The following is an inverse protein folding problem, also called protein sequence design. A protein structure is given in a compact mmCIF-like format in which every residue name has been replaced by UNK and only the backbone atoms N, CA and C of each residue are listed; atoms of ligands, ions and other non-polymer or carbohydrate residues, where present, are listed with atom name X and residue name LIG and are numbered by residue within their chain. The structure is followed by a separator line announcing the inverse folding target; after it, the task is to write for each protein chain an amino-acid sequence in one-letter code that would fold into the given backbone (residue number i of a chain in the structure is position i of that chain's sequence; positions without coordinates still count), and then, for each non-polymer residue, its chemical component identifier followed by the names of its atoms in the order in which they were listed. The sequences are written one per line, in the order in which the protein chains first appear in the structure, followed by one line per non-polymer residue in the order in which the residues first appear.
data_IF_688191726972
#
_entry.id   IF_688191726972
#
_cell.length_a   1.000
_cell.length_b   1.000
_cell.length_c   1.000
_cell.angle_alpha   90.00
_cell.angle_beta   90.00
_cell.angle_gamma   90.00
#
_symmetry.space_group_name_H-M   'P 1'
#
loop_
_entity.id
_entity.type
_entity.pdbx_description
1 polymer ?
#
# COMPACT_ATOMS: atom_id res chain seq x y z
N UNK A 1 -9.30 -12.80 4.52
CA UNK A 1 -9.29 -14.45 4.26
C UNK A 1 -11.24 -14.87 4.35
N UNK A 2 -11.99 -14.42 5.40
CA UNK A 2 -13.33 -14.73 4.68
C UNK A 2 -14.15 -13.95 4.04
N UNK A 3 -13.92 -13.31 3.05
CA UNK A 3 -14.39 -12.84 1.76
C UNK A 3 -14.18 -13.93 0.67
N UNK A 4 -12.55 -14.31 1.23
CA UNK A 4 -12.34 -15.50 -0.05
C UNK A 4 -12.96 -17.08 0.85
N UNK A 5 -12.82 -17.21 1.85
CA UNK A 5 -13.58 -18.75 2.34
C UNK A 5 -15.08 -18.20 1.59
N UNK A 6 -15.96 -17.28 1.94
CA UNK A 6 -17.15 -16.86 1.64
C UNK A 6 -17.78 -17.15 -0.21
N UNK A 7 -16.04 -17.00 -0.75
CA UNK A 7 -16.56 -17.34 -2.12
C UNK A 7 -17.04 -15.91 -2.75
N UNK A 8 -17.03 -14.83 -1.96
CA UNK A 8 -17.42 -13.22 -2.21
C UNK A 8 -15.94 -12.97 -3.29
N UNK A 9 -14.74 -13.41 -3.10
CA UNK A 9 -13.37 -13.04 -3.72
C UNK A 9 -13.12 -14.56 -4.11
N UNK A 10 -12.77 -14.56 -5.24
CA UNK A 10 -11.70 -15.84 -6.02
C UNK A 10 -10.78 -15.33 -6.05
N UNK A 11 -9.22 -15.85 -5.69
CA UNK A 11 -8.04 -15.94 -5.98
C UNK A 11 -7.78 -17.02 -7.39
N UNK A 12 -8.12 -16.18 -8.21
CA UNK A 12 -7.52 -17.12 -9.45
C UNK A 12 -6.41 -18.11 -9.42
N UNK A 13 -5.28 -17.27 -9.19
CA UNK A 13 -4.35 -18.33 -8.68
C UNK A 13 -4.13 -19.24 -8.13
N UNK A 14 -5.26 -19.25 -7.15
CA UNK A 14 -4.96 -20.30 -5.48
C UNK A 14 -3.68 -20.20 -4.75
N UNK A 15 -3.03 -18.44 -4.78
CA UNK A 15 -2.18 -18.48 -4.08
C UNK A 15 -2.85 -17.37 -2.80
N UNK A 16 -3.05 -17.93 -1.81
CA UNK A 16 -3.83 -17.36 -0.63
C UNK A 16 -3.31 -17.15 0.93
N UNK A 17 -1.90 -17.76 0.81
CA UNK A 17 -1.10 -18.18 2.33
C UNK A 17 0.03 -17.06 2.01
N UNK A 18 0.30 -16.22 3.01
CA UNK A 18 1.14 -15.10 3.38
C UNK A 18 2.32 -15.38 2.43
N UNK A 19 3.32 -17.04 2.09
CA UNK A 19 4.58 -16.97 2.19
C UNK A 19 4.17 -17.23 0.28
N UNK A 20 2.62 -17.47 -0.11
CA UNK A 20 2.86 -17.44 -1.56
C UNK A 20 2.45 -16.57 -1.87
N UNK A 21 2.19 -15.30 -1.64
CA UNK A 21 1.76 -13.93 -1.98
C UNK A 21 3.18 -13.07 -1.53
N UNK A 22 3.77 -13.51 -0.50
CA UNK A 22 4.74 -11.70 0.06
C UNK A 22 5.70 -12.12 -0.96
N UNK A 23 5.81 -10.48 -1.38
CA UNK A 23 7.29 -10.22 -2.10
C UNK A 23 8.18 -9.57 -1.39
N UNK A 24 9.18 -10.30 -1.66
CA UNK A 24 10.52 -10.13 -0.86
C UNK A 24 10.93 -9.11 -1.15
N UNK A 25 11.35 -7.88 -0.12
CA UNK A 25 11.44 -6.28 0.17
C UNK A 25 10.68 -5.63 -0.42
N UNK A 26 9.63 -6.11 -0.73
CA UNK A 26 8.54 -5.00 -1.52
C UNK A 26 9.06 -4.74 -2.93
N UNK A 27 9.98 -5.42 -3.58
CA UNK A 27 10.99 -5.13 -4.45
C UNK A 27 9.69 -5.24 -5.41
N UNK A 28 9.62 -4.05 -7.08
CA UNK A 28 9.00 -4.05 -7.87
C UNK A 28 9.06 -4.83 -9.14
N UNK A 29 10.44 -5.28 -9.48
CA UNK A 29 10.58 -6.13 -10.45
C UNK A 29 10.21 -7.70 -10.13
N UNK A 30 10.52 -7.99 -9.02
CA UNK A 30 9.93 -9.66 -8.32
C UNK A 30 8.24 -9.06 -8.20
N UNK A 31 8.05 -8.11 -7.86
CA UNK A 31 6.24 -8.05 -8.08
C UNK A 31 5.67 -8.01 -9.89
N UNK A 32 6.48 -7.33 -10.47
CA UNK A 32 6.05 -7.28 -11.93
C UNK A 32 6.27 -8.88 -12.83
N UNK A 33 7.52 -9.75 -12.31
CA UNK A 33 7.58 -11.10 -12.57
C UNK A 33 7.10 -11.75 -12.56
N UNK A 34 5.99 -11.86 -10.95
CA UNK A 34 4.70 -12.82 -9.99
C UNK A 34 3.77 -12.50 -10.98
N UNK A 35 3.56 -10.88 -11.54
CA UNK A 35 2.11 -10.65 -12.29
C UNK A 35 2.42 -10.94 -13.16
N UNK A 36 3.52 -11.43 -14.04
CA UNK A 36 3.13 -11.80 -15.59
C UNK A 36 2.79 -13.12 -15.42
N UNK A 37 3.99 -14.02 -14.71
CA UNK A 37 3.51 -15.28 -14.37
C UNK A 37 1.69 -15.25 -14.32
N UNK A 38 1.36 -14.68 -13.51
CA UNK A 38 -0.12 -14.92 -13.28
C UNK A 38 -0.74 -14.38 -14.27
N UNK A 39 -0.74 -13.13 -15.52
CA UNK A 39 -1.30 -12.79 -16.01
C UNK A 39 -1.38 -13.97 -17.10
N UNK A 40 -0.23 -14.72 -17.66
CA UNK A 40 -0.43 -16.10 -18.08
C UNK A 40 -0.91 -16.91 -17.72
N UNK A 41 -0.76 -17.52 -16.77
CA UNK A 41 -1.41 -18.55 -16.39
C UNK A 41 -2.99 -18.32 -16.18
N UNK A 42 -3.31 -17.14 -15.82
CA UNK A 42 -4.74 -17.35 -15.34
C UNK A 42 -5.66 -16.31 -15.76
N UNK A 43 -5.47 -15.62 -16.42
CA UNK A 43 -6.32 -14.47 -17.69
C UNK A 43 -5.72 -14.11 -18.73
N UNK A 44 -4.97 -15.43 -19.33
CA UNK A 44 -4.55 -15.22 -21.52
C UNK A 44 -6.13 -15.83 -21.61
N UNK A 45 -6.77 -16.22 -20.91
CA UNK A 45 -8.06 -16.59 -22.12
C UNK A 45 -8.87 -15.77 -21.80
N UNK A 46 -9.15 -14.02 -21.60
CA UNK A 46 -9.87 -13.31 -21.51
C UNK A 46 -11.11 -13.28 -20.03
N UNK A 47 -10.34 -13.77 -19.26
CA UNK A 47 -10.93 -13.91 -17.88
C UNK A 47 -10.52 -12.71 -17.63
N UNK A 48 -11.65 -11.69 -16.70
CA UNK A 48 -11.12 -10.49 -15.94
C UNK A 48 -10.71 -10.37 -14.97
N UNK A 49 -9.79 -9.54 -14.78
CA UNK A 49 -8.85 -9.24 -13.29
C UNK A 49 -9.78 -8.18 -12.95
N UNK A 50 -10.23 -8.30 -11.66
CA UNK A 50 -11.69 -7.01 -11.22
C UNK A 50 -10.13 -6.35 -10.27
N UNK A 51 -9.66 -6.87 -9.55
CA UNK A 51 -8.57 -6.10 -8.97
C UNK A 51 -7.22 -6.89 -8.19
N UNK A 52 -6.03 -5.82 -8.12
CA UNK A 52 -5.09 -6.35 -8.00
C UNK A 52 -4.78 -5.59 -5.93
N UNK A 53 -4.67 -6.57 -4.99
CA UNK A 53 -3.96 -5.87 -3.54
C UNK A 53 -2.87 -6.15 -4.02
N UNK A 54 -1.88 -4.91 -3.42
CA UNK A 54 -0.51 -4.46 -3.14
C UNK A 54 -0.79 -3.51 -1.78
N UNK A 55 0.50 -4.21 -1.24
CA UNK A 55 0.55 -3.64 0.22
C UNK A 55 1.21 -2.05 0.35
N UNK A 56 2.05 -2.17 -0.90
CA UNK A 56 3.18 -0.78 -1.08
C UNK A 56 2.85 -0.53 -2.64
N UNK A 57 3.56 0.86 -2.93
CA UNK A 57 3.35 1.39 -3.53
C UNK A 57 4.46 0.81 -4.84
N UNK A 58 5.53 0.56 -4.47
CA UNK A 58 6.74 -0.41 -4.83
C UNK A 58 6.34 -1.28 -5.43
N UNK A 59 5.32 -2.17 -5.24
CA UNK A 59 4.82 -3.38 -5.52
C UNK A 59 3.58 -3.43 -6.48
N UNK A 60 3.22 -2.24 -6.21
CA UNK A 60 1.99 -1.99 -7.73
C UNK A 60 2.89 -1.13 -8.49
N UNK A 61 3.44 -0.60 -8.50
CA UNK A 61 4.64 -0.37 -10.02
C UNK A 61 4.93 -1.24 -10.32
N UNK A 62 5.28 -2.42 -10.21
CA UNK A 62 5.48 -3.28 -10.87
C UNK A 62 4.42 -4.37 -11.12
N UNK A 63 2.98 -4.57 -10.31
CA UNK A 63 1.64 -4.99 -10.88
C UNK A 63 1.72 -3.90 -12.13
N UNK A 64 1.61 -2.86 -11.94
CA UNK A 64 1.49 -2.11 -12.98
C UNK A 64 1.97 -2.07 -14.59
N UNK A 65 3.36 -2.34 -14.45
CA UNK A 65 4.45 -2.57 -15.52
C UNK A 65 3.94 -3.97 -16.23
N UNK A 66 3.60 -4.92 -15.43
CA UNK A 66 3.23 -6.51 -16.14
C UNK A 66 1.97 -6.22 -16.89
N UNK A 67 0.80 -5.51 -16.02
CA UNK A 67 -0.28 -5.16 -17.14
C UNK A 67 0.19 -4.21 -17.93
N UNK A 68 0.63 -3.16 -18.22
CA UNK A 68 1.04 -2.44 -19.35
C UNK A 68 1.77 -3.24 -20.62
N UNK A 69 2.40 -4.68 -20.19
CA UNK A 69 3.22 -5.46 -21.12
C UNK A 69 2.39 -6.40 -21.59
N UNK A 70 1.27 -7.06 -20.11
CA UNK A 70 0.71 -8.53 -20.95
C UNK A 70 -0.48 -8.26 -20.83
N UNK A 71 -0.91 -7.89 -20.23
CA UNK A 71 -2.36 -8.05 -19.95
C UNK A 71 -3.73 -6.76 -21.19
N UNK A 72 -4.32 -7.34 -21.81
CA UNK A 72 -5.44 -7.01 -22.52
C UNK A 72 -6.71 -6.79 -22.20
N UNK A 73 -7.49 -6.78 -20.90
CA UNK A 73 -8.64 -6.84 -20.50
C UNK A 73 -8.86 -5.65 -20.13
N UNK A 74 -9.75 -5.55 -19.00
CA UNK A 74 -10.84 -4.26 -18.15
C UNK A 74 -9.43 -3.86 -17.70
N UNK A 75 -8.81 -2.56 -16.93
CA UNK A 75 -7.62 -2.24 -16.17
C UNK A 75 -8.66 -2.55 -14.74
N UNK A 76 -7.66 -3.46 -14.14
CA UNK A 76 -8.07 -3.51 -12.39
C UNK A 76 -8.06 -2.38 -12.05
N UNK A 77 -8.91 -2.36 -9.99
CA UNK A 77 -8.47 -2.15 -9.40
C UNK A 77 -7.32 -2.23 -8.53
N UNK A 78 -6.10 -1.26 -8.27
CA UNK A 78 -5.22 -1.12 -8.15
C UNK A 78 -5.00 -0.58 -7.04
N UNK A 79 -4.60 -1.67 -5.82
CA UNK A 79 -3.89 -0.53 -4.14
C UNK A 79 -2.97 -0.50 -4.00
N UNK A 80 -2.34 0.64 -2.82
CA UNK A 80 -1.49 0.61 -2.85
C UNK A 80 -1.10 1.16 -1.16
N UNK A 81 0.38 1.88 -0.86
CA UNK A 81 0.65 2.53 -0.25
C UNK A 81 1.98 3.47 0.24
N UNK A 82 2.36 4.42 0.28
CA UNK A 82 3.34 5.25 0.83
C UNK A 82 3.20 6.35 -0.17
N UNK A 83 2.43 6.37 -1.10
CA UNK A 83 1.98 7.81 -1.93
C UNK A 83 3.40 7.95 -2.54
N UNK A 84 4.01 7.03 -3.29
CA UNK A 84 5.34 7.39 -3.80
C UNK A 84 4.70 7.96 -5.10
N UNK A 85 5.57 9.39 -5.68
CA UNK A 85 5.69 10.37 -6.98
C UNK A 85 5.25 9.37 -8.36
N UNK A 86 6.23 8.16 -8.77
CA UNK A 86 5.42 7.42 -9.47
C UNK A 86 3.97 6.97 -9.37
N UNK A 87 3.57 6.81 -8.54
CA UNK A 87 2.10 5.64 -8.26
C UNK A 87 0.98 7.06 -8.12
N UNK A 88 1.42 8.05 -7.42
CA UNK A 88 0.58 9.25 -7.78
C UNK A 88 0.57 9.80 -9.06
N UNK A 89 1.11 9.67 -9.84
CA UNK A 89 1.28 10.03 -10.83
C UNK A 89 -0.20 8.79 -11.47
N UNK A 90 -0.04 7.33 -11.21
CA UNK A 90 -0.42 6.55 -11.87
C UNK A 90 -1.89 6.35 -11.53
N UNK A 91 -1.72 7.12 -10.47
CA UNK A 91 -3.10 7.75 -9.46
C UNK A 91 -3.96 8.51 -9.95
N UNK A 92 -3.58 9.66 -10.57
CA UNK A 92 -3.91 10.77 -11.78
C UNK A 92 -4.00 10.26 -12.69
N UNK A 93 -3.41 9.65 -13.30
CA UNK A 93 -3.99 8.95 -14.96
C UNK A 93 -5.01 7.76 -14.70
N UNK A 94 -5.78 7.44 -13.57
CA UNK A 94 -6.80 6.73 -12.96
C UNK A 94 -5.78 5.30 -13.27
N UNK A 95 -4.96 4.82 -13.38
CA UNK A 95 -3.87 3.13 -13.37
C UNK A 95 -4.07 3.15 -11.85
N UNK A 96 -3.88 3.19 -10.77
CA UNK A 96 -4.05 3.35 -9.28
C UNK A 96 -5.41 3.94 -8.49
N UNK A 97 -5.59 3.22 -8.05
CA UNK A 97 -7.39 3.40 -7.36
C UNK A 97 -6.95 3.74 -6.11
N UNK A 98 -6.09 3.93 -5.24
CA UNK A 98 -5.64 4.51 -4.02
C UNK A 98 -3.91 4.44 -3.25
N UNK A 99 -3.79 5.10 -2.62
CA UNK A 99 -2.75 4.77 -2.15
C UNK A 99 -2.69 5.06 -0.49
N UNK A 100 -2.20 4.23 0.53
CA UNK A 100 -2.11 4.42 2.13
C UNK A 100 -0.88 6.10 2.54
N UNK A 101 -1.36 6.89 2.64
CA UNK A 101 -0.45 8.30 3.04
C UNK A 101 -0.36 8.25 4.30
N UNK A 102 0.74 7.80 4.80
CA UNK A 102 1.44 8.17 5.83
C UNK A 102 2.33 8.91 5.93
N UNK A 103 1.88 10.31 6.65
CA UNK A 103 3.31 11.58 6.58
C UNK A 103 4.16 11.87 7.44
N UNK A 104 5.02 11.38 6.82
CA UNK A 104 6.33 11.50 7.35
C UNK A 104 6.81 12.31 8.27
N UNK A 105 6.80 13.63 8.27
CA UNK A 105 6.55 14.89 8.66
C UNK A 105 6.21 14.65 10.17
N UNK A 106 4.93 13.96 9.74
CA UNK A 106 3.67 13.52 11.43
C UNK A 106 4.39 12.51 12.33
N UNK A 107 4.81 11.48 11.31
CA UNK A 107 5.92 10.27 11.88
C UNK A 107 7.41 10.96 12.64
N UNK A 108 8.09 11.78 12.07
CA UNK A 108 9.02 12.11 12.82
C UNK A 108 8.82 13.00 13.91
N UNK A 109 7.65 14.35 13.25
CA UNK A 109 7.71 15.11 14.73
C UNK A 109 7.19 14.31 16.20
N UNK A 110 6.12 13.25 15.90
CA UNK A 110 5.76 12.22 17.05
C UNK A 110 7.03 11.42 17.40
N UNK A 111 7.65 10.84 17.11
CA UNK A 111 8.87 10.25 17.32
C UNK A 111 9.94 10.82 18.31
N UNK A 112 10.49 12.56 17.58
CA UNK A 112 10.82 13.53 18.34
C UNK A 112 10.32 14.09 19.53
N UNK A 113 9.35 13.73 19.55
CA UNK A 113 8.32 14.42 20.96
C UNK A 113 8.40 13.07 21.96
N UNK A 114 8.46 11.77 21.88
CA UNK A 114 8.50 10.87 22.79
C UNK A 114 9.59 10.55 23.07
N UNK A 115 10.74 10.76 21.97
CA UNK A 115 12.37 10.75 22.51
C UNK A 115 12.67 11.74 23.69
N UNK A 116 12.15 13.60 22.78
CA UNK A 116 12.40 14.26 24.13
C UNK A 116 11.73 13.81 25.98
N UNK A 117 10.65 13.44 25.38
CA UNK A 117 10.20 13.21 27.29
C UNK A 117 10.47 12.22 27.67
N UNK A 118 11.16 11.04 27.36
CA UNK A 118 12.37 9.91 27.87
C UNK A 118 13.24 10.72 28.80
N UNK A 119 14.23 10.91 27.47
CA UNK A 119 15.19 12.18 27.56
C UNK A 119 15.12 12.87 29.00
N UNK A 120 14.36 13.60 29.39
CA UNK A 120 14.08 14.36 30.39
C UNK A 120 13.45 13.67 31.69
N UNK A 121 13.44 12.28 31.30
CA UNK A 121 12.92 11.55 32.57
C UNK A 121 11.19 11.47 32.85
N UNK A 122 10.66 11.64 31.60
CA UNK A 122 8.97 11.80 31.87
C UNK A 122 9.04 10.09 31.04
N UNK A 123 7.45 10.28 30.76
CA UNK A 123 6.56 9.47 30.01
C UNK A 123 6.78 9.86 28.46
N UNK A 124 6.87 8.71 27.43
CA UNK A 124 6.02 9.02 25.78
C UNK A 124 4.79 8.84 25.62
N UNK A 125 4.17 9.63 25.07
CA UNK A 125 2.68 9.72 24.75
C UNK A 125 2.54 8.52 24.03
N UNK A 126 1.57 7.71 24.22
CA UNK A 126 0.82 7.02 23.93
C UNK A 126 -0.71 6.81 23.56
N UNK A 127 -1.62 6.56 22.74
CA UNK A 127 -2.73 6.21 22.51
C UNK A 127 -3.60 4.85 22.00
N UNK A 128 -2.47 3.89 21.96
CA UNK A 128 -2.89 2.14 22.47
C UNK A 128 -1.93 1.59 22.80
N UNK A 129 -2.57 1.06 23.82
CA UNK A 129 -1.89 -0.10 25.27
C UNK A 129 -2.31 -1.68 25.22
N UNK A 130 -3.33 -2.03 23.75
CA UNK A 130 -3.85 -3.10 23.60
C UNK A 130 -3.42 -3.56 22.02
N UNK A 131 -3.47 -3.14 21.31
CA UNK A 131 -3.11 -3.53 19.97
C UNK A 131 -2.11 -4.47 19.18
N UNK A 132 -0.92 -4.03 19.72
CA UNK A 132 0.49 -4.51 19.22
C UNK A 132 1.09 -5.86 20.63
N UNK A 133 1.29 -6.18 20.31
CA UNK A 133 1.68 -7.57 21.15
C UNK A 133 2.69 -7.93 20.42
N UNK A 134 4.19 -8.09 20.69
CA UNK A 134 5.11 -8.89 20.33
C UNK A 134 5.92 -9.79 20.52
N UNK A 135 4.67 -10.74 21.11
CA UNK A 135 4.99 -12.47 21.99
C UNK A 135 5.97 -12.30 23.06
N UNK A 136 6.19 -10.84 23.56
CA UNK A 136 6.94 -10.57 25.08
C UNK A 136 6.04 -9.80 25.95
N UNK A 137 5.05 -9.13 25.01
CA UNK A 137 3.81 -8.66 25.87
C UNK A 137 3.37 -7.09 25.14
N UNK A 138 2.41 -6.78 25.43
CA UNK A 138 1.84 -5.13 24.55
C UNK A 138 3.21 -4.51 24.58
N UNK A 139 3.10 -3.54 23.88
CA UNK A 139 3.91 -2.38 23.26
C UNK A 139 3.06 -0.89 23.31
N UNK A 140 3.18 -0.17 24.10
CA UNK A 140 2.52 0.91 24.34
C UNK A 140 2.86 1.58 23.17
N UNK A 141 2.00 2.09 22.33
CA UNK A 141 2.28 2.78 20.95
C UNK A 141 1.49 4.07 20.69
N UNK A 142 2.15 4.92 20.09
CA UNK A 142 1.52 6.36 19.58
C UNK A 142 1.34 6.03 17.78
N UNK A 143 0.09 5.64 17.76
CA UNK A 143 -0.35 5.27 16.29
C UNK A 143 -1.06 6.56 15.60
N UNK A 144 0.14 7.16 14.51
CA UNK A 144 -0.16 8.18 13.81
C UNK A 144 -1.17 7.97 12.86
N UNK A 145 -2.17 8.45 12.25
CA UNK A 145 -3.17 8.31 11.69
C UNK A 145 -3.19 7.99 10.17
N UNK A 146 -3.36 7.08 9.46
CA UNK A 146 -2.87 7.17 7.73
C UNK A 146 -4.05 7.88 6.91
N UNK A 147 -4.15 8.33 5.96
CA UNK A 147 -4.92 8.55 5.13
C UNK A 147 -4.88 7.95 3.82
N UNK A 148 -6.51 7.34 3.80
CA UNK A 148 -6.30 7.00 2.18
C UNK A 148 -6.24 7.68 0.83
N UNK A 149 -5.59 8.20 0.13
CA UNK A 149 -5.08 9.38 -1.11
C UNK A 149 -5.84 8.06 -2.21
N UNK A 150 -7.14 9.00 -2.77
CA UNK A 150 -7.57 9.09 -4.32
C UNK A 150 -7.50 9.71 -4.99
N UNK A 151 -7.97 9.95 -6.01
CA UNK A 151 -7.87 11.16 -7.10
C UNK A 151 -8.65 12.16 -6.67
N UNK A 152 -9.63 12.08 -5.72
CA UNK A 152 -10.36 12.82 -5.45
C UNK A 152 -9.81 13.88 -4.04
N UNK A 153 -9.17 13.37 -3.00
CA UNK A 153 -8.05 14.07 -2.74
C UNK A 153 -6.56 14.43 -2.51
N UNK A 154 -6.09 13.87 -3.48
CA UNK A 154 -4.61 13.73 -3.34
C UNK A 154 -4.35 14.92 -3.60
N UNK A 155 -5.38 15.92 -4.63
CA UNK A 155 -4.33 17.57 -4.07
C UNK A 155 -4.25 18.21 -2.36
N UNK A 156 -5.73 18.14 -1.78
CA UNK A 156 -5.26 18.47 -0.72
C UNK A 156 -4.53 17.77 0.33
N UNK A 157 -4.62 16.20 0.30
CA UNK A 157 -3.44 15.35 1.34
C UNK A 157 -2.44 15.69 0.83
N UNK A 158 -1.72 16.03 -0.65
CA UNK A 158 -0.15 15.98 -1.02
C UNK A 158 0.40 17.08 -1.57
N UNK A 159 -0.22 17.96 -1.93
CA UNK A 159 0.10 19.44 -2.85
C UNK A 159 -0.25 20.22 -1.63
N UNK A 160 -1.83 20.61 -1.09
CA UNK A 160 -2.27 21.66 -0.22
C UNK A 160 -1.02 21.80 1.05
N UNK A 161 -1.05 20.59 1.44
CA UNK A 161 -0.38 19.74 2.55
C UNK A 161 1.20 20.28 2.33
N UNK A 162 1.82 20.36 1.33
CA UNK A 162 3.19 20.76 0.73
C UNK A 162 4.28 20.00 1.25
N UNK A 163 3.77 18.60 0.84
CA UNK A 163 4.12 17.17 1.06
C UNK A 163 5.26 17.11 -0.16
N UNK A 164 4.37 17.48 -1.31
CA UNK A 164 4.36 17.34 -2.84
C UNK A 164 4.05 18.38 -3.50
N UNK A 165 5.09 19.01 -4.51
CA UNK A 165 4.77 19.97 -5.06
C UNK A 165 3.97 20.04 -6.53
N UNK A 166 3.19 21.01 -7.27
CA UNK A 166 2.31 20.50 -8.59
C UNK A 166 3.71 19.35 -9.64
N UNK A 167 4.66 20.68 -9.44
CA UNK A 167 5.39 19.91 -11.21
C UNK A 167 6.05 18.80 -10.58
N UNK A 168 5.99 18.03 -9.20
CA UNK A 168 6.59 17.14 -8.98
C UNK A 168 5.49 16.11 -9.62
N UNK A 169 4.16 15.93 -9.66
CA UNK A 169 3.05 14.94 -10.10
C UNK A 169 2.62 15.40 -11.60
#
# INVERSE_FOLDING_TARGET
QPYIDSGKLVVKSGQTTFEQVATANWDSEKAQNRMDTIIAGNYSDGTVLNAVLCSNDSTALGVENALASSYTGEYPIITGQDCDIANVKNLIAGKQAMSVFKDTRTLASQVVKMVDAVMQGGEAEVNDTKSYDNGTGVIPTYLCEPVVVTIDNYKEMLIDSGYYTEDQL
#
